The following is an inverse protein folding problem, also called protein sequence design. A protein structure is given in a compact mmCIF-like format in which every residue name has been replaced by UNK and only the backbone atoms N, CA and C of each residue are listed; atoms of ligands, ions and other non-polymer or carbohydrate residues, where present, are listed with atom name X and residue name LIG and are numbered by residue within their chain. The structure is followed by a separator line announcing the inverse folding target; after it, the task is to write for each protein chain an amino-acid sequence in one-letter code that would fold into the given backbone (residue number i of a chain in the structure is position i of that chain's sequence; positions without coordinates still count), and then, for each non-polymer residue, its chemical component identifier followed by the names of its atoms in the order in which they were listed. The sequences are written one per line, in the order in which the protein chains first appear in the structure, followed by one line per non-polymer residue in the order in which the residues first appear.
data_IF_565937845078
#
_entry.id   IF_565937845078
#
_cell.length_a   1.000
_cell.length_b   1.000
_cell.length_c   1.000
_cell.angle_alpha   90.00
_cell.angle_beta   90.00
_cell.angle_gamma   90.00
#
_symmetry.space_group_name_H-M   'P 1'
#
loop_
_entity.id
_entity.type
_entity.pdbx_description
1 polymer ?
#
# COMPACT_ATOMS: atom_id res chain seq x y z
N UNK A 1 -21.07 -38.52 46.03
CA UNK A 1 -21.87 -37.22 45.43
C UNK A 1 -22.33 -36.81 44.05
N UNK A 2 -23.17 -37.31 43.56
CA UNK A 2 -23.52 -37.26 42.17
C UNK A 2 -23.87 -35.90 41.94
N UNK A 3 -23.25 -35.09 40.98
CA UNK A 3 -23.55 -33.74 40.40
C UNK A 3 -24.63 -33.86 39.45
N UNK A 4 -25.17 -32.45 39.29
CA UNK A 4 -26.46 -32.38 38.78
C UNK A 4 -26.86 -32.57 37.36
N UNK A 5 -27.60 -33.29 36.60
CA UNK A 5 -28.06 -33.18 34.98
C UNK A 5 -28.30 -31.17 34.75
N UNK A 6 -28.01 -30.72 33.66
CA UNK A 6 -27.99 -29.98 33.29
C UNK A 6 -29.55 -30.25 32.18
N UNK A 7 -30.67 -29.79 32.25
CA UNK A 7 -31.72 -30.29 31.21
C UNK A 7 -31.80 -29.49 30.43
N UNK A 8 -31.94 -29.64 29.17
CA UNK A 8 -32.10 -28.82 27.52
C UNK A 8 -33.46 -28.44 27.85
N UNK A 9 -33.67 -27.47 28.02
CA UNK A 9 -35.00 -26.31 27.75
C UNK A 9 -35.04 -25.57 26.32
N UNK A 10 -35.85 -26.54 25.48
CA UNK A 10 -36.14 -25.57 24.29
C UNK A 10 -37.35 -25.03 24.25
N UNK A 11 -36.94 -23.73 24.19
CA UNK A 11 -37.46 -22.44 24.25
C UNK A 11 -38.22 -22.54 22.65
N UNK A 12 -39.74 -22.88 22.71
CA UNK A 12 -40.36 -22.87 21.77
C UNK A 12 -40.61 -21.52 20.96
N UNK A 13 -40.02 -21.01 19.80
CA UNK A 13 -40.10 -20.22 19.11
C UNK A 13 -41.62 -19.57 18.74
N UNK A 14 -42.26 -18.69 18.71
CA UNK A 14 -43.98 -18.28 18.45
C UNK A 14 -43.90 -18.08 17.11
N UNK A 15 -44.19 -18.97 16.14
CA UNK A 15 -44.52 -18.50 14.59
C UNK A 15 -45.69 -17.68 14.62
N UNK A 16 -45.59 -16.47 13.98
CA UNK A 16 -46.59 -15.37 13.77
C UNK A 16 -47.36 -15.99 12.57
N UNK A 17 -48.39 -16.00 12.33
CA UNK A 17 -49.33 -15.76 11.27
C UNK A 17 -49.28 -14.25 10.73
N UNK A 18 -49.12 -14.87 8.70
CA UNK A 18 -49.14 -13.33 8.26
C UNK A 18 -50.46 -12.91 7.76
N UNK A 19 -50.73 -11.96 8.92
CA UNK A 19 -52.28 -10.75 8.68
C UNK A 19 -52.16 -10.71 7.12
N UNK A 20 -53.22 -11.31 6.44
CA UNK A 20 -53.71 -11.30 5.31
C UNK A 20 -54.64 -9.56 5.32
N UNK A 21 -54.37 -8.66 5.10
CA UNK A 21 -54.89 -7.57 4.97
C UNK A 21 -54.19 -6.04 4.34
N UNK A 22 -52.63 -5.48 4.09
CA UNK A 22 -52.56 -4.65 3.52
C UNK A 22 -53.01 -4.53 2.15
N UNK A 23 -53.63 -3.73 2.21
CA UNK A 23 -53.84 -2.89 0.31
C UNK A 23 -52.81 -2.75 -0.30
N UNK A 24 -52.33 -2.97 -1.22
CA UNK A 24 -50.97 -2.18 -1.84
C UNK A 24 -51.33 -1.48 -2.07
N UNK A 25 -50.06 -0.35 -1.41
CA UNK A 25 -49.82 1.01 -1.81
C UNK A 25 -50.39 1.14 -3.03
N UNK A 26 -51.38 2.67 -3.54
CA UNK A 26 -52.10 3.06 -4.65
C UNK A 26 -50.41 3.87 -5.23
N UNK A 27 -49.59 3.61 -5.95
CA UNK A 27 -48.94 3.59 -6.83
C UNK A 27 -49.49 4.68 -7.50
N UNK A 28 -49.86 6.06 -7.41
CA UNK A 28 -50.03 7.10 -7.82
C UNK A 28 -48.83 7.73 -8.67
N UNK A 29 -49.34 7.27 -9.76
CA UNK A 29 -48.01 7.90 -10.93
C UNK A 29 -48.46 9.07 -11.72
N UNK A 30 -48.17 9.63 -10.39
CA UNK A 30 -47.47 11.61 -11.19
C UNK A 30 -47.84 11.47 -12.30
N UNK A 31 -47.94 11.51 -13.27
CA UNK A 31 -48.14 11.97 -14.86
C UNK A 31 -46.34 12.46 -14.80
N UNK A 32 -45.44 12.11 -15.38
CA UNK A 32 -44.27 12.89 -15.59
C UNK A 32 -44.49 14.46 -16.31
N UNK A 33 -44.10 15.34 -15.59
CA UNK A 33 -44.00 16.76 -16.13
C UNK A 33 -43.74 16.64 -17.67
N UNK A 34 -43.91 17.61 -18.35
CA UNK A 34 -43.60 17.95 -19.61
C UNK A 34 -42.00 18.38 -19.42
N UNK A 35 -41.15 18.81 -18.04
CA UNK A 35 -39.87 19.11 -17.82
C UNK A 35 -39.15 17.87 -17.70
N UNK A 36 -39.62 16.76 -17.71
CA UNK A 36 -38.96 15.53 -17.35
C UNK A 36 -38.34 14.54 -18.57
N UNK A 37 -38.79 14.96 -19.65
CA UNK A 37 -38.37 14.59 -20.98
C UNK A 37 -36.94 14.69 -21.22
N UNK A 38 -36.40 15.32 -20.54
CA UNK A 38 -35.03 15.83 -21.37
C UNK A 38 -34.26 15.18 -20.08
N UNK A 39 -34.62 14.64 -18.77
CA UNK A 39 -33.62 14.55 -17.76
C UNK A 39 -33.09 12.63 -18.02
N UNK A 40 -32.35 12.59 -17.96
CA UNK A 40 -31.08 11.28 -17.75
C UNK A 40 -30.58 10.86 -16.41
N UNK A 41 -31.10 9.19 -16.43
CA UNK A 41 -30.36 8.99 -15.14
C UNK A 41 -29.05 8.21 -15.28
N UNK A 42 -28.34 8.47 -14.55
CA UNK A 42 -26.63 7.79 -14.33
C UNK A 42 -26.45 7.52 -13.20
N UNK A 43 -26.05 5.80 -13.71
CA UNK A 43 -25.45 5.27 -12.52
C UNK A 43 -24.10 5.54 -12.15
N UNK A 44 -23.70 5.70 -11.21
CA UNK A 44 -22.35 6.33 -10.17
C UNK A 44 -21.21 4.98 -10.31
N UNK A 45 -20.10 4.76 -11.35
CA UNK A 45 -19.32 3.38 -11.02
C UNK A 45 -17.66 4.14 -10.80
N UNK A 46 -17.53 3.84 -9.64
CA UNK A 46 -16.01 4.45 -8.97
C UNK A 46 -15.79 3.82 -7.91
N UNK A 47 -14.29 3.45 -7.61
CA UNK A 47 -13.45 2.50 -6.75
C UNK A 47 -13.48 3.58 -5.41
N UNK A 48 -14.64 4.41 -5.23
CA UNK A 48 -14.37 5.57 -4.32
C UNK A 48 -15.51 6.72 -4.04
N UNK A 49 -14.84 7.49 -3.64
CA UNK A 49 -16.06 9.10 -3.76
C UNK A 49 -15.89 9.89 -5.11
N UNK A 50 -16.52 10.39 -5.76
CA UNK A 50 -17.07 10.99 -6.80
C UNK A 50 -17.31 12.27 -6.94
N UNK A 51 -16.46 13.56 -7.11
CA UNK A 51 -16.52 14.78 -6.73
C UNK A 51 -17.89 15.40 -7.70
N UNK A 52 -18.79 16.17 -6.67
CA UNK A 52 -19.68 17.09 -7.09
C UNK A 52 -19.43 18.37 -6.86
N UNK A 53 -19.77 19.75 -8.06
CA UNK A 53 -19.51 20.76 -8.50
C UNK A 53 -20.27 21.75 -8.40
N UNK A 54 -19.93 23.09 -7.77
CA UNK A 54 -20.58 24.19 -8.42
C UNK A 54 -20.68 25.12 -9.74
N UNK A 55 -19.99 24.48 -10.81
CA UNK A 55 -19.70 24.50 -12.00
C UNK A 55 -19.61 23.83 -13.15
N UNK A 56 -19.81 23.90 -14.31
CA UNK A 56 -19.56 22.37 -15.15
C UNK A 56 -17.74 22.81 -15.72
N UNK A 57 -17.12 22.97 -14.75
CA UNK A 57 -15.64 23.23 -14.83
C UNK A 57 -14.81 22.00 -13.84
N UNK A 58 -13.55 21.75 -14.04
CA UNK A 58 -12.45 21.27 -12.82
C UNK A 58 -11.97 22.20 -12.16
N UNK A 59 -11.75 23.39 -12.90
CA UNK A 59 -11.40 24.74 -11.22
C UNK A 59 -12.53 24.49 -10.57
N UNK A 60 -13.34 24.47 -10.38
CA UNK A 60 -14.67 25.08 -9.73
C UNK A 60 -15.08 24.09 -8.38
N UNK A 61 -15.70 25.06 -7.50
CA UNK A 61 -15.55 24.38 -6.44
C UNK A 61 -16.60 23.32 -6.08
N UNK A 62 -15.58 22.20 -5.75
CA UNK A 62 -16.17 21.26 -4.84
C UNK A 62 -16.68 21.33 -4.17
N UNK A 63 -18.28 21.02 -4.18
CA UNK A 63 -19.52 21.00 -3.15
C UNK A 63 -20.26 20.07 -2.13
N UNK A 64 -19.37 18.55 -2.90
CA UNK A 64 -19.72 17.51 -2.09
C UNK A 64 -18.94 16.24 -3.08
N UNK A 65 -19.64 15.01 -2.37
CA UNK A 65 -18.74 13.84 -3.02
C UNK A 65 -20.24 12.64 -2.78
N UNK A 66 -20.49 12.22 -4.26
CA UNK A 66 -21.09 11.04 -4.55
C UNK A 66 -20.47 9.55 -4.30
N UNK A 67 -20.94 8.60 -4.03
CA UNK A 67 -20.33 7.25 -3.93
C UNK A 67 -21.02 6.10 -4.70
N UNK A 68 -20.31 5.15 -4.97
CA UNK A 68 -20.96 3.69 -5.84
C UNK A 68 -22.58 3.55 -5.20
N UNK A 69 -23.36 2.98 -6.19
CA UNK A 69 -24.53 2.91 -6.07
C UNK A 69 -25.47 4.46 -5.90
N UNK A 70 -24.94 5.74 -6.16
CA UNK A 70 -25.85 6.21 -6.25
C UNK A 70 -26.62 7.11 -7.45
N UNK A 71 -27.63 7.17 -7.59
CA UNK A 71 -28.14 7.33 -9.51
C UNK A 71 -28.43 9.19 -9.43
N UNK A 72 -27.92 9.20 -10.19
CA UNK A 72 -27.23 10.92 -10.42
C UNK A 72 -28.72 11.04 -11.63
N UNK A 73 -29.26 12.32 -11.38
CA UNK A 73 -31.01 12.48 -12.21
C UNK A 73 -30.43 14.16 -13.05
N UNK A 74 -30.09 14.35 -14.13
CA UNK A 74 -29.88 15.26 -15.05
C UNK A 74 -29.74 15.59 -16.00
N UNK A 75 -29.18 16.51 -16.80
CA UNK A 75 -29.21 17.02 -17.88
C UNK A 75 -28.00 16.92 -18.40
N UNK A 76 -27.33 16.35 -19.52
CA UNK A 76 -26.31 16.83 -20.10
C UNK A 76 -25.97 18.21 -20.73
N UNK A 77 -24.87 19.16 -20.29
CA UNK A 77 -24.50 20.49 -20.20
C UNK A 77 -24.52 20.62 -21.80
N UNK A 78 -24.66 19.60 -22.75
CA UNK A 78 -24.57 19.75 -24.14
C UNK A 78 -25.56 21.02 -24.64
N UNK A 79 -25.28 22.08 -25.00
CA UNK A 79 -25.99 23.31 -25.94
C UNK A 79 -26.99 24.47 -24.82
N UNK A 80 -26.47 23.98 -23.53
CA UNK A 80 -26.61 25.42 -23.32
C UNK A 80 -25.48 26.88 -22.90
N UNK A 81 -25.71 27.43 -24.22
CA UNK A 81 -24.82 28.40 -24.07
C UNK A 81 -24.52 29.22 -22.48
N UNK A 82 -23.80 29.39 -22.19
CA UNK A 82 -23.68 29.42 -20.28
C UNK A 82 -24.13 31.12 -20.65
N UNK A 83 -25.01 31.14 -19.90
CA UNK A 83 -25.37 32.93 -19.90
C UNK A 83 -23.59 33.65 -20.20
N UNK A 84 -23.84 34.08 -20.89
CA UNK A 84 -22.55 35.21 -21.30
C UNK A 84 -22.03 35.84 -20.05
N UNK A 85 -22.86 36.29 -18.71
CA UNK A 85 -22.78 37.35 -17.66
C UNK A 85 -22.36 36.60 -17.24
N UNK A 86 -21.70 35.40 -16.48
CA UNK A 86 -20.82 34.59 -15.65
C UNK A 86 -19.44 34.44 -15.69
N UNK A 87 -19.10 35.79 -16.79
CA UNK A 87 -17.13 35.27 -17.17
C UNK A 87 -16.58 36.10 -15.74
N UNK A 88 -16.66 35.77 -14.59
CA UNK A 88 -15.55 35.96 -13.77
C UNK A 88 -14.38 35.17 -13.61
N UNK A 89 -14.68 33.94 -14.64
CA UNK A 89 -13.58 33.02 -14.83
C UNK A 89 -12.34 33.31 -15.55
N UNK A 90 -11.31 32.92 -14.69
CA UNK A 90 -10.12 33.17 -15.67
C UNK A 90 -9.98 32.94 -16.38
N UNK A 91 -9.31 33.72 -17.68
CA UNK A 91 -8.92 33.33 -18.80
C UNK A 91 -9.11 31.34 -19.03
N UNK A 92 -9.32 31.16 -19.46
CA UNK A 92 -8.79 29.89 -19.92
C UNK A 92 -7.62 29.71 -20.38
N UNK A 93 -6.21 29.36 -19.63
CA UNK A 93 -4.93 29.71 -20.30
C UNK A 93 -5.22 29.17 -21.47
N UNK A 94 -4.48 31.33 -22.00
CA UNK A 94 -4.81 31.04 -23.36
C UNK A 94 -3.72 29.94 -24.28
N UNK A 95 -4.55 29.47 -24.88
CA UNK A 95 -3.54 27.85 -25.32
C UNK A 95 -2.75 28.69 -26.73
N UNK A 96 -1.58 28.99 -25.75
CA UNK A 96 -0.69 29.58 -26.98
C UNK A 96 -0.65 29.21 -28.27
N UNK A 97 -1.79 29.93 -29.10
CA UNK A 97 -1.94 29.28 -30.61
C UNK A 97 -0.65 29.15 -31.52
N UNK A 98 0.11 28.47 -31.33
CA UNK A 98 1.48 27.64 -32.41
C UNK A 98 0.83 26.98 -33.01
N UNK A 99 -0.55 26.70 -32.74
CA UNK A 99 -1.01 24.85 -33.85
C UNK A 99 -1.94 25.68 -34.68
N UNK A 100 -2.23 25.59 -35.98
CA UNK A 100 -3.04 25.49 -36.81
C UNK A 100 -3.73 24.70 -37.27
N UNK A 101 -4.11 24.34 -36.45
CA UNK A 101 -5.78 23.27 -36.20
C UNK A 101 -6.73 24.01 -36.62
N UNK A 102 -7.86 23.26 -37.77
CA UNK A 102 -8.99 23.51 -38.22
C UNK A 102 -9.96 23.75 -37.30
N UNK A 103 -10.92 25.05 -36.89
CA UNK A 103 -11.74 25.40 -36.01
C UNK A 103 -12.72 24.33 -35.80
N UNK A 104 -12.91 23.70 -37.03
CA UNK A 104 -13.91 22.63 -36.78
C UNK A 104 -13.60 21.56 -36.06
N UNK A 105 -12.04 21.10 -35.64
CA UNK A 105 -11.73 20.44 -34.32
C UNK A 105 -11.80 21.14 -33.17
N UNK A 106 -11.50 21.79 -33.40
CA UNK A 106 -11.63 22.95 -31.95
C UNK A 106 -13.30 23.16 -31.47
N UNK A 107 -13.91 22.97 -32.40
CA UNK A 107 -15.62 22.97 -32.07
C UNK A 107 -15.86 21.49 -31.63
N UNK A 108 -15.95 20.32 -32.22
CA UNK A 108 -16.17 18.93 -32.18
C UNK A 108 -15.55 18.98 -30.43
N UNK A 109 -14.38 19.14 -30.54
CA UNK A 109 -13.69 18.80 -29.56
C UNK A 109 -14.52 19.74 -28.19
N UNK A 110 -15.31 20.82 -28.40
CA UNK A 110 -15.76 21.71 -27.17
C UNK A 110 -17.24 21.46 -27.13
N UNK A 111 -17.59 20.77 -28.02
CA UNK A 111 -18.72 20.02 -28.30
C UNK A 111 -19.28 18.35 -27.33
N UNK A 112 -17.59 17.82 -27.47
CA UNK A 112 -17.55 16.47 -26.87
C UNK A 112 -16.74 17.17 -24.92
N UNK A 113 -16.24 18.29 -24.78
CA UNK A 113 -15.94 18.70 -23.84
C UNK A 113 -17.11 19.19 -22.93
N UNK A 114 -18.42 19.78 -23.80
CA UNK A 114 -19.70 20.12 -22.69
C UNK A 114 -20.77 18.91 -22.85
N UNK A 115 -20.68 17.70 -23.29
CA UNK A 115 -21.10 16.32 -23.07
C UNK A 115 -20.31 15.76 -21.92
N UNK A 116 -19.27 16.54 -21.21
CA UNK A 116 -18.67 15.49 -19.77
C UNK A 116 -19.49 16.06 -18.68
N UNK A 117 -20.28 17.18 -18.85
CA UNK A 117 -20.79 17.75 -17.98
C UNK A 117 -21.77 17.61 -17.42
N UNK A 118 -22.68 17.02 -16.40
CA UNK A 118 -24.08 16.75 -16.13
C UNK A 118 -24.33 17.30 -14.75
N UNK A 119 -25.64 18.38 -15.50
CA UNK A 119 -25.74 19.46 -14.40
C UNK A 119 -26.93 18.32 -13.81
N UNK A 120 -26.85 17.96 -12.05
CA UNK A 120 -27.51 17.69 -11.48
C UNK A 120 -29.26 18.38 -10.93
N UNK A 121 -30.17 17.88 -11.21
CA UNK A 121 -31.20 17.98 -10.81
C UNK A 121 -31.56 17.47 -9.06
N UNK A 122 -31.04 15.83 -9.28
CA UNK A 122 -31.41 15.39 -8.27
C UNK A 122 -30.81 14.06 -7.60
N UNK A 123 -30.42 13.71 -6.76
CA UNK A 123 -29.88 12.42 -6.47
C UNK A 123 -31.01 11.54 -5.74
N UNK A 124 -30.71 10.22 -6.08
CA UNK A 124 -31.57 9.11 -6.35
C UNK A 124 -30.34 7.98 -5.24
N UNK A 125 -30.80 7.59 -3.63
CA UNK A 125 -29.66 6.70 -3.37
C UNK A 125 -30.22 5.43 -3.88
N UNK A 126 -29.68 4.74 -4.30
CA UNK A 126 -30.14 3.40 -4.25
C UNK A 126 -29.70 2.59 -2.89
N UNK A 127 -28.57 2.59 -2.36
CA UNK A 127 -28.03 2.26 -1.10
C UNK A 127 -28.45 3.16 0.20
N UNK A 128 -28.47 2.95 0.77
CA UNK A 128 -28.49 3.65 2.44
C UNK A 128 -27.26 4.65 2.75
N UNK A 129 -26.35 5.01 2.31
CA UNK A 129 -25.20 5.37 1.83
C UNK A 129 -24.25 6.18 0.85
N UNK A 130 -25.41 6.32 0.01
CA UNK A 130 -25.12 6.72 -1.48
C UNK A 130 -24.48 8.48 -1.93
N UNK A 131 -25.47 8.63 -0.66
CA UNK A 131 -25.05 10.64 -0.81
C UNK A 131 -24.10 11.21 0.05
N UNK A 132 -23.32 11.90 0.21
CA UNK A 132 -22.87 12.89 1.05
C UNK A 132 -23.62 13.95 1.53
N UNK A 133 -23.61 14.91 2.36
CA UNK A 133 -24.37 16.05 2.22
C UNK A 133 -23.81 17.24 1.40
N UNK A 134 -24.31 17.54 0.29
CA UNK A 134 -24.10 18.51 -1.24
C UNK A 134 -24.57 19.56 -0.21
N UNK A 135 -23.39 20.72 -0.07
CA UNK A 135 -24.00 21.89 0.05
C UNK A 135 -23.99 22.97 -1.19
N UNK A 136 -25.36 23.32 -1.40
CA UNK A 136 -25.63 23.96 -2.71
C UNK A 136 -25.24 25.42 -2.12
N UNK A 137 -24.11 25.66 -3.45
CA UNK A 137 -23.25 27.41 -3.56
C UNK A 137 -24.76 28.26 -3.80
N UNK A 138 -25.14 29.11 -2.96
CA UNK A 138 -26.17 30.09 -3.14
C UNK A 138 -25.63 31.10 -4.36
N UNK A 139 -24.03 31.62 -4.63
CA UNK A 139 -23.67 31.57 -5.75
C UNK A 139 -23.67 31.48 -6.86
N UNK A 140 -23.87 30.16 -7.10
CA UNK A 140 -23.74 29.78 -8.41
C UNK A 140 -25.44 29.33 -9.06
N UNK A 141 -26.52 30.59 -8.13
CA UNK A 141 -27.84 29.71 -8.18
C UNK A 141 -27.91 28.16 -7.95
N UNK A 142 -27.16 27.60 -7.08
CA UNK A 142 -27.64 26.42 -6.40
C UNK A 142 -27.38 25.35 -7.53
N UNK A 143 -26.87 25.80 -8.48
CA UNK A 143 -26.20 24.71 -9.57
C UNK A 143 -25.32 23.41 -9.16
N UNK A 144 -25.59 22.54 -9.43
CA UNK A 144 -24.74 21.42 -9.20
C UNK A 144 -24.46 20.47 -10.59
N UNK A 145 -23.11 20.17 -10.48
CA UNK A 145 -22.79 19.37 -11.61
C UNK A 145 -21.93 18.47 -11.62
N UNK A 146 -21.86 17.59 -11.97
CA UNK A 146 -21.03 16.19 -11.89
C UNK A 146 -20.24 15.65 -12.99
N UNK A 147 -19.07 15.82 -13.29
CA UNK A 147 -18.18 15.13 -14.49
C UNK A 147 -18.92 13.66 -14.69
N UNK A 148 -18.54 13.82 -15.73
CA UNK A 148 -19.40 11.97 -16.67
C UNK A 148 -18.34 11.48 -16.62
N UNK A 149 -17.34 11.23 -16.92
CA UNK A 149 -15.98 10.49 -17.09
C UNK A 149 -14.60 11.41 -16.80
N UNK A 150 -13.63 10.15 -15.48
CA UNK A 150 -12.29 10.88 -15.80
C UNK A 150 -11.46 9.98 -16.69
N UNK A 151 -10.59 10.28 -17.20
CA UNK A 151 -9.65 9.89 -17.33
C UNK A 151 -9.22 7.84 -17.78
N UNK A 152 -9.59 7.21 -16.82
CA UNK A 152 -9.55 6.31 -16.07
C UNK A 152 -11.14 5.00 -16.67
N UNK A 153 -11.95 6.13 -17.19
CA UNK A 153 -13.29 5.72 -17.39
C UNK A 153 -14.48 5.66 -16.35
N UNK A 154 -13.97 5.53 -15.32
CA UNK A 154 -15.06 5.57 -13.78
C UNK A 154 -15.75 7.17 -14.02
N UNK A 155 -16.83 7.08 -13.63
CA UNK A 155 -17.86 8.49 -13.43
C UNK A 155 -19.40 7.68 -13.34
N UNK A 156 -20.21 8.77 -14.31
CA UNK A 156 -21.41 8.46 -14.24
C UNK A 156 -22.03 7.80 -15.79
N UNK A 157 -22.66 6.58 -15.58
CA UNK A 157 -22.97 5.49 -16.98
C UNK A 157 -24.54 6.00 -16.42
N UNK A 158 -24.97 5.95 -18.42
CA UNK A 158 -25.78 6.36 -18.29
C UNK A 158 -27.09 5.42 -18.60
N UNK A 159 -28.07 5.10 -17.40
CA UNK A 159 -28.85 4.28 -17.63
C UNK A 159 -29.67 3.35 -18.92
N UNK A 160 -29.40 2.52 -18.62
CA UNK A 160 -30.44 2.38 -20.20
C UNK A 160 -29.72 2.03 -21.45
N UNK A 161 -28.69 3.07 -21.38
CA UNK A 161 -27.92 3.46 -22.94
C UNK A 161 -26.87 2.10 -23.01
N UNK A 162 -26.00 2.40 -21.61
CA UNK A 162 -24.18 2.05 -20.87
C UNK A 162 -24.69 0.56 -20.36
N UNK A 163 -24.34 -0.33 -20.36
CA UNK A 163 -23.84 -1.49 -19.37
C UNK A 163 -23.04 -1.11 -18.30
N UNK A 164 -24.00 -1.76 -16.81
CA UNK A 164 -23.84 -1.28 -15.91
C UNK A 164 -22.81 -2.35 -15.98
N UNK A 165 -22.54 -3.63 -15.99
CA UNK A 165 -21.56 -4.56 -15.29
C UNK A 165 -20.38 -4.31 -16.83
N UNK A 166 -20.93 -3.55 -17.61
CA UNK A 166 -19.56 -3.72 -19.10
C UNK A 166 -18.47 -2.75 -18.39
N UNK A 167 -17.31 -3.33 -19.73
CA UNK A 167 -15.67 -3.00 -19.59
C UNK A 167 -15.91 -1.08 -19.22
N UNK A 168 -15.05 -0.91 -18.53
CA UNK A 168 -14.63 0.59 -18.38
C UNK A 168 -15.03 1.18 -19.84
N UNK A 169 -15.46 2.11 -20.30
CA UNK A 169 -15.35 3.34 -21.33
C UNK A 169 -14.19 4.14 -21.11
N UNK A 170 -13.38 4.10 -21.69
CA UNK A 170 -12.19 5.23 -21.92
C UNK A 170 -12.62 6.43 -22.68
N UNK A 171 -12.12 7.49 -22.38
CA UNK A 171 -12.62 8.76 -23.26
C UNK A 171 -11.51 8.90 -24.19
N UNK A 172 -11.42 9.09 -25.25
CA UNK A 172 -10.68 9.99 -26.04
C UNK A 172 -9.39 10.16 -25.56
N UNK A 173 -8.07 9.69 -26.11
CA UNK A 173 -6.75 10.03 -25.12
C UNK A 173 -6.51 11.57 -24.87
N UNK A 174 -6.67 12.50 -26.12
CA UNK A 174 -6.48 14.32 -26.05
C UNK A 174 -7.10 14.50 -24.63
N UNK A 175 -8.67 14.43 -24.45
CA UNK A 175 -9.47 14.52 -22.70
C UNK A 175 -9.09 13.99 -22.11
N UNK A 176 -8.36 12.36 -21.94
CA UNK A 176 -8.34 11.44 -21.18
C UNK A 176 -6.92 12.49 -20.73
N UNK A 177 -5.87 12.81 -21.50
CA UNK A 177 -4.17 13.43 -21.31
C UNK A 177 -4.83 14.96 -20.40
N UNK A 178 -5.68 15.74 -21.01
CA UNK A 178 -6.24 16.78 -20.33
C UNK A 178 -6.50 16.77 -18.85
N UNK A 179 -7.70 16.03 -18.85
CA UNK A 179 -8.23 15.38 -17.29
C UNK A 179 -7.03 14.78 -16.43
N UNK A 180 -6.10 14.30 -16.76
CA UNK A 180 -5.36 13.52 -16.25
C UNK A 180 -4.31 15.08 -15.70
N UNK A 181 -4.04 15.86 -16.27
CA UNK A 181 -2.90 16.91 -16.36
C UNK A 181 -4.02 18.00 -15.33
N UNK A 182 -4.88 18.42 -15.41
CA UNK A 182 -6.08 18.87 -14.68
C UNK A 182 -5.94 18.37 -13.45
N UNK A 183 -6.12 17.00 -12.93
CA UNK A 183 -6.69 16.35 -11.67
C UNK A 183 -4.98 16.63 -11.01
N UNK A 184 -3.79 16.43 -11.63
CA UNK A 184 -2.88 16.63 -11.11
C UNK A 184 -2.28 18.08 -10.48
N UNK A 185 -2.92 19.25 -11.17
CA UNK A 185 -3.14 20.46 -10.66
C UNK A 185 -3.89 21.19 -9.92
N UNK A 186 -5.14 20.35 -9.67
CA UNK A 186 -6.16 20.21 -8.34
C UNK A 186 -5.57 19.54 -7.35
N UNK A 187 -4.72 18.62 -7.39
CA UNK A 187 -4.19 18.16 -6.56
C UNK A 187 -2.64 18.91 -5.70
N UNK A 188 -2.01 19.40 -6.84
CA UNK A 188 -1.01 20.60 -6.60
C UNK A 188 -1.62 21.46 -5.22
N UNK A 189 -2.67 22.25 -5.80
CA UNK A 189 -3.32 23.51 -5.32
C UNK A 189 -3.98 22.98 -4.07
N UNK A 190 -4.24 21.71 -3.66
CA UNK A 190 -4.49 20.89 -2.53
C UNK A 190 -3.29 20.83 -1.52
N UNK A 191 -2.45 20.99 -2.13
CA UNK A 191 -0.77 20.66 -1.14
C UNK A 191 -0.44 22.15 -0.79
N UNK A 192 -0.71 23.29 -1.10
CA UNK A 192 -0.44 24.70 -0.54
C UNK A 192 -1.22 24.98 0.94
N UNK A 193 -2.79 24.18 0.79
CA UNK A 193 -3.23 24.95 1.99
C UNK A 193 -3.16 24.09 2.85
N UNK A 194 -2.75 22.20 3.19
CA UNK A 194 -2.13 21.47 3.75
C UNK A 194 -0.82 21.96 4.29
N UNK A 195 -0.07 22.25 3.26
CA UNK A 195 1.49 22.83 3.40
C UNK A 195 1.15 23.87 4.86
N UNK A 196 0.66 24.83 5.14
CA UNK A 196 0.60 25.71 6.04
C UNK A 196 0.28 25.15 7.23
N UNK A 197 -0.63 24.88 7.41
CA UNK A 197 -0.89 23.63 8.37
C UNK A 197 0.17 22.66 9.10
N UNK A 198 1.18 21.66 8.50
CA UNK A 198 2.46 21.30 8.51
C UNK A 198 3.11 21.98 8.69
N UNK A 199 3.56 23.56 7.99
CA UNK A 199 4.68 24.35 8.36
C UNK A 199 4.17 24.89 9.92
N UNK A 200 2.99 24.92 9.99
CA UNK A 200 2.96 25.59 11.46
C UNK A 200 3.40 24.06 12.65
N UNK A 201 2.64 23.31 12.56
CA UNK A 201 3.67 21.99 13.31
C UNK A 201 4.70 21.35 13.13
N UNK A 202 5.35 21.70 11.84
CA UNK A 202 7.12 21.32 11.87
C UNK A 202 7.88 22.34 12.35
N UNK A 203 7.12 24.00 12.13
CA UNK A 203 8.14 24.93 13.20
C UNK A 203 7.58 24.42 14.82
N UNK A 204 6.78 24.18 15.49
CA UNK A 204 6.18 23.31 16.47
C UNK A 204 7.22 22.35 17.12
N UNK A 205 7.36 21.45 16.21
CA UNK A 205 8.08 20.02 16.36
C UNK A 205 10.06 20.97 16.46
N UNK A 206 10.38 21.50 15.71
CA UNK A 206 11.55 21.91 15.79
C UNK A 206 11.80 23.10 16.54
N UNK A 207 10.36 23.95 17.01
CA UNK A 207 10.83 24.35 18.63
C UNK A 207 11.36 23.58 19.95
N UNK A 208 10.69 22.24 19.59
CA UNK A 208 10.61 20.92 20.10
C UNK A 208 12.08 20.64 20.42
N UNK A 209 12.99 20.54 18.90
CA UNK A 209 13.98 20.31 18.71
C UNK A 209 15.22 21.23 19.49
N UNK A 210 14.60 22.25 19.69
CA UNK A 210 15.30 23.69 19.99
C UNK A 210 15.61 23.17 21.51
N UNK A 211 14.72 23.31 22.10
CA UNK A 211 14.64 22.38 23.87
C UNK A 211 15.47 21.01 24.10
N UNK A 212 15.51 20.54 23.18
CA UNK A 212 16.35 19.24 23.04
C UNK A 212 17.57 19.10 22.65
N UNK A 213 18.23 20.36 21.51
CA UNK A 213 19.88 20.51 21.50
C UNK A 213 20.44 21.29 22.84
N UNK A 214 19.90 21.22 23.91
CA UNK A 214 20.90 21.45 25.01
C UNK A 214 21.81 20.54 25.29
N UNK A 215 21.66 19.52 25.11
CA UNK A 215 22.39 18.45 25.12
C UNK A 215 23.53 18.09 23.81
N UNK A 216 24.64 18.83 24.08
CA UNK A 216 26.27 18.57 23.57
C UNK A 216 25.80 17.54 22.19
N UNK A 217 26.04 17.88 20.86
CA UNK A 217 27.34 17.73 20.27
C UNK A 217 27.30 18.32 18.64
N UNK A 218 28.63 19.06 18.52
CA UNK A 218 28.76 19.66 18.03
C UNK A 218 29.81 19.28 16.30
N UNK A 219 28.72 18.87 15.48
CA UNK A 219 28.66 18.43 14.09
C UNK A 219 27.77 18.85 13.38
N UNK A 220 28.08 19.91 12.58
CA UNK A 220 26.94 20.12 11.58
C UNK A 220 26.73 19.50 10.14
N UNK A 221 25.75 19.24 10.14
CA UNK A 221 25.54 19.24 8.28
C UNK A 221 23.48 19.91 8.54
N UNK A 222 23.14 20.56 7.86
CA UNK A 222 21.96 20.80 8.31
C UNK A 222 21.53 21.53 6.63
N UNK A 223 22.00 21.36 5.64
CA UNK A 223 21.69 22.03 4.31
C UNK A 223 20.49 20.84 3.68
N UNK A 224 20.42 19.72 3.63
CA UNK A 224 19.56 19.01 3.23
C UNK A 224 17.91 18.58 3.64
N UNK A 225 17.39 19.10 4.92
CA UNK A 225 16.09 18.53 5.33
C UNK A 225 14.96 19.62 4.70
N UNK A 226 15.83 20.73 4.09
CA UNK A 226 14.03 21.50 3.22
C UNK A 226 13.74 20.81 2.06
N UNK A 227 14.18 20.02 1.03
CA UNK A 227 14.09 19.45 -0.06
C UNK A 227 12.76 18.17 0.47
N UNK A 228 13.33 17.55 1.51
CA UNK A 228 11.93 16.37 1.99
C UNK A 228 10.62 17.29 2.40
N UNK A 229 10.78 17.83 2.81
CA UNK A 229 9.36 19.17 3.20
C UNK A 229 8.13 19.10 2.37
N UNK A 230 8.72 18.09 1.11
CA UNK A 230 7.43 18.47 0.18
C UNK A 230 6.44 17.63 -0.26
N UNK A 231 6.99 16.31 0.37
CA UNK A 231 6.44 15.14 -0.28
C UNK A 231 4.97 14.62 1.03
N UNK A 232 3.72 13.78 0.47
CA UNK A 232 2.60 14.10 1.25
C UNK A 232 2.72 13.24 2.07
N UNK A 233 2.20 13.27 3.49
CA UNK A 233 2.39 12.56 5.31
C UNK A 233 2.32 11.67 4.71
N UNK A 234 1.46 10.65 4.08
CA UNK A 234 1.10 9.27 2.87
C UNK A 234 2.16 8.93 2.82
N UNK A 235 2.89 9.41 1.66
CA UNK A 235 4.19 9.38 1.05
C UNK A 235 5.31 8.98 1.71
N UNK A 236 5.50 9.72 2.43
CA UNK A 236 6.53 9.96 3.79
C UNK A 236 6.08 8.69 4.49
N UNK A 237 4.59 8.27 5.26
CA UNK A 237 4.79 6.79 5.81
C UNK A 237 4.84 6.06 5.13
N UNK A 238 4.98 5.80 4.03
CA UNK A 238 5.06 4.31 2.51
C UNK A 238 6.61 4.91 2.72
N UNK A 239 7.23 6.19 2.47
CA UNK A 239 9.14 5.64 2.49
C UNK A 239 9.43 5.11 3.65
N UNK A 240 9.20 5.79 4.49
CA UNK A 240 9.60 5.07 5.93
C UNK A 240 9.21 3.31 6.08
N UNK A 241 7.86 3.20 6.01
CA UNK A 241 7.73 1.76 6.17
C UNK A 241 8.40 0.90 4.95
N UNK A 242 9.03 1.75 3.73
CA UNK A 242 9.22 1.07 2.51
C UNK A 242 11.25 0.51 3.55
N UNK A 243 11.19 1.69 4.22
CA UNK A 243 12.79 1.44 4.40
C UNK A 243 12.74 0.59 5.57
N UNK A 244 12.10 0.62 6.83
CA UNK A 244 12.04 -0.11 7.67
C UNK A 244 11.52 -1.46 7.38
N UNK A 245 11.03 -1.70 6.24
CA UNK A 245 11.07 -3.38 5.82
C UNK A 245 12.31 -3.58 4.59
N UNK A 246 12.92 -2.91 3.76
CA UNK A 246 14.30 -3.15 3.55
C UNK A 246 15.14 -3.55 4.80
N UNK A 247 15.21 -2.49 5.69
CA UNK A 247 15.97 -3.03 6.70
C UNK A 247 15.80 -4.39 7.54
N UNK A 248 14.46 -4.50 7.57
CA UNK A 248 14.21 -6.00 8.51
C UNK A 248 14.36 -7.01 7.34
N UNK A 249 14.44 -6.89 6.15
CA UNK A 249 14.87 -7.60 4.86
C UNK A 249 16.20 -8.10 4.80
N UNK A 250 17.15 -7.37 5.12
CA UNK A 250 18.40 -7.38 5.20
C UNK A 250 18.68 -8.03 6.38
N UNK A 251 18.04 -7.62 7.71
CA UNK A 251 18.42 -8.49 9.11
C UNK A 251 17.99 -9.80 9.23
N UNK A 252 16.80 -10.31 8.36
CA UNK A 252 17.18 -11.74 8.33
C UNK A 252 17.82 -12.11 7.38
N UNK A 253 18.08 -11.63 6.17
CA UNK A 253 18.55 -12.23 5.10
C UNK A 253 20.45 -12.26 5.97
N UNK A 254 21.04 -11.55 6.05
CA UNK A 254 22.33 -11.52 6.44
C UNK A 254 22.76 -12.72 7.05
N UNK A 255 21.70 -13.30 8.18
CA UNK A 255 22.12 -14.52 8.98
C UNK A 255 22.12 -15.65 8.32
N UNK A 256 21.06 -15.44 7.18
CA UNK A 256 20.60 -16.86 6.63
C UNK A 256 21.17 -17.20 5.59
N UNK A 257 22.06 -16.00 5.11
CA UNK A 257 23.09 -16.57 3.84
C UNK A 257 24.33 -16.63 4.74
N UNK A 258 24.85 -16.11 5.78
CA UNK A 258 25.71 -16.83 6.40
C UNK A 258 25.68 -17.85 6.61
N UNK A 259 24.17 -19.22 7.31
CA UNK A 259 24.23 -20.84 6.86
C UNK A 259 23.85 -21.19 6.03
N UNK A 260 23.36 -20.83 5.56
CA UNK A 260 23.70 -21.57 4.08
C UNK A 260 24.90 -21.63 3.27
N UNK A 261 25.54 -20.58 3.34
CA UNK A 261 27.21 -20.54 2.73
C UNK A 261 28.04 -21.86 3.35
N UNK A 262 27.83 -21.72 4.78
CA UNK A 262 28.35 -22.82 5.39
C UNK A 262 28.20 -24.37 5.35
N UNK A 263 27.29 -24.93 5.08
CA UNK A 263 26.47 -25.81 4.71
C UNK A 263 26.90 -26.29 3.54
N UNK A 264 28.20 -26.66 3.13
CA UNK A 264 29.04 -27.46 1.92
C UNK A 264 28.10 -28.44 1.73
N UNK A 265 27.73 -28.11 0.20
CA UNK A 265 27.43 -28.84 -0.77
C UNK A 265 26.18 -30.04 -1.04
N UNK A 266 26.37 -31.58 -0.38
CA UNK A 266 26.14 -32.20 -0.56
C UNK A 266 24.99 -33.46 -0.34
N UNK A 267 25.05 -33.17 0.87
CA UNK A 267 24.04 -34.13 1.75
C UNK A 267 23.47 -33.83 2.91
N UNK A 268 22.43 -32.37 3.17
CA UNK A 268 21.73 -31.95 4.08
C UNK A 268 20.65 -31.60 3.85
N UNK A 269 19.71 -32.79 3.45
CA UNK A 269 18.16 -32.68 3.82
C UNK A 269 18.14 -32.33 5.18
N UNK A 270 19.19 -32.03 6.24
CA UNK A 270 18.43 -31.47 7.17
C UNK A 270 17.96 -30.30 7.54
N UNK A 271 17.15 -30.21 8.60
CA UNK A 271 15.93 -29.16 8.74
C UNK A 271 17.44 -28.05 9.86
N UNK A 272 17.76 -26.71 8.72
CA UNK A 272 18.95 -25.69 9.01
C UNK A 272 18.11 -25.27 10.58
N UNK A 273 17.25 -25.01 10.77
CA UNK A 273 16.13 -24.53 11.95
C UNK A 273 15.99 -25.15 12.98
N UNK A 274 15.78 -27.15 12.72
CA UNK A 274 16.29 -27.71 13.86
C UNK A 274 16.71 -27.07 15.50
N UNK A 275 16.45 -27.11 16.26
CA UNK A 275 16.59 -26.50 17.88
C UNK A 275 16.11 -24.97 17.90
N UNK A 276 15.64 -24.09 17.06
CA UNK A 276 14.98 -22.96 17.28
C UNK A 276 13.68 -22.87 18.07
N UNK A 277 14.23 -22.18 19.34
CA UNK A 277 12.29 -22.38 20.33
C UNK A 277 11.14 -22.32 19.72
N UNK A 278 9.93 -23.91 19.48
CA UNK A 278 8.96 -24.00 18.74
C UNK A 278 8.07 -22.71 18.42
N UNK A 279 8.01 -21.53 19.36
CA UNK A 279 7.37 -20.35 19.04
C UNK A 279 7.69 -19.82 17.87
N UNK A 280 9.19 -19.70 17.91
CA UNK A 280 9.48 -19.00 16.68
C UNK A 280 9.94 -19.54 15.61
N UNK A 281 10.33 -20.91 15.46
CA UNK A 281 10.69 -21.29 14.63
C UNK A 281 8.93 -21.53 13.77
N UNK A 282 7.62 -22.17 14.24
CA UNK A 282 6.48 -21.54 13.56
C UNK A 282 6.26 -20.21 13.56
N UNK A 283 6.23 -19.18 14.01
CA UNK A 283 5.99 -17.75 13.24
C UNK A 283 6.62 -17.78 12.20
N UNK A 284 8.56 -18.35 11.94
CA UNK A 284 9.31 -17.91 11.15
C UNK A 284 8.97 -18.87 10.04
N UNK A 285 8.67 -19.95 10.30
CA UNK A 285 8.17 -21.13 8.91
C UNK A 285 7.07 -20.15 8.11
N UNK A 286 5.54 -19.60 8.91
CA UNK A 286 4.23 -19.19 8.77
C UNK A 286 4.79 -17.92 7.65
N UNK A 287 5.71 -16.92 8.64
CA UNK A 287 6.20 -15.79 7.49
C UNK A 287 7.20 -15.91 6.28
N UNK A 288 8.24 -16.84 6.25
CA UNK A 288 8.59 -17.14 4.93
C UNK A 288 7.53 -17.99 3.88
N UNK A 289 6.79 -18.87 4.19
CA UNK A 289 5.37 -19.25 3.37
C UNK A 289 4.88 -18.39 3.14
N UNK A 290 3.97 -17.13 3.55
CA UNK A 290 3.43 -16.07 3.46
C UNK A 290 4.52 -15.21 2.09
N UNK A 291 5.29 -15.15 2.35
CA UNK A 291 6.44 -14.07 1.64
C UNK A 291 6.59 -14.72 0.17
N UNK A 292 7.18 -15.78 0.37
CA UNK A 292 7.00 -16.89 -0.72
C UNK A 292 5.86 -17.21 -1.61
N UNK A 293 4.75 -17.07 -1.32
CA UNK A 293 3.74 -17.21 -1.50
C UNK A 293 3.38 -15.59 -2.73
N UNK A 294 3.36 -14.91 -1.67
CA UNK A 294 2.87 -13.43 -2.31
C UNK A 294 4.37 -13.22 -3.65
N UNK A 295 5.48 -13.81 -3.11
CA UNK A 295 6.31 -13.28 -4.52
C UNK A 295 5.95 -13.98 -5.96
N UNK A 296 5.36 -15.64 -5.36
CA UNK A 296 5.21 -16.15 -6.75
C UNK A 296 4.16 -15.66 -6.98
N UNK A 297 3.13 -14.99 -6.81
CA UNK A 297 1.60 -14.06 -7.39
C UNK A 297 2.31 -13.28 -8.25
N UNK A 298 3.30 -12.61 -7.79
CA UNK A 298 4.13 -11.44 -8.88
C UNK A 298 4.90 -11.37 -10.15
N UNK A 299 5.39 -12.98 -9.86
CA UNK A 299 5.78 -13.08 -11.37
C UNK A 299 4.96 -13.48 -11.98
N UNK A 300 3.58 -14.21 -11.61
CA UNK A 300 2.61 -14.45 -12.58
C UNK A 300 2.00 -13.48 -13.48
N UNK A 301 2.12 -12.26 -13.08
CA UNK A 301 1.45 -10.89 -13.63
C UNK A 301 2.50 -10.29 -14.59
N UNK A 302 3.38 -10.87 -15.47
CA UNK A 302 4.45 -10.24 -16.12
C UNK A 302 3.58 -10.83 -17.07
N UNK A 303 3.22 -10.03 -17.93
CA UNK A 303 2.43 -9.66 -19.27
C UNK A 303 3.33 -10.64 -20.33
N UNK A 304 2.61 -11.22 -21.23
CA UNK A 304 3.18 -11.46 -21.87
C UNK A 304 2.94 -10.43 -22.92
N UNK A 305 4.16 -9.58 -24.13
CA UNK A 305 3.84 -8.73 -24.90
C UNK A 305 2.73 -9.95 -26.06
N UNK A 306 1.25 -9.46 -26.14
CA UNK A 306 0.29 -9.87 -27.06
C UNK A 306 0.89 -9.40 -28.47
N UNK A 307 1.76 -10.12 -28.92
CA UNK A 307 1.99 -10.85 -30.59
C UNK A 307 0.84 -11.18 -30.97
N UNK A 308 0.56 -10.35 -32.31
CA UNK A 308 -0.74 -10.69 -33.00
C UNK A 308 -1.03 -11.80 -33.77
N UNK A 309 -1.83 -12.51 -33.48
CA UNK A 309 -2.07 -13.56 -34.24
C UNK A 309 -1.73 -15.24 -34.49
N UNK A 310 -2.22 -15.95 -33.39
CA UNK A 310 -2.64 -16.91 -34.42
C UNK A 310 -3.63 -17.44 -33.49
N UNK A 311 -4.89 -17.67 -34.36
CA UNK A 311 -5.88 -18.74 -33.53
C UNK A 311 -5.80 -20.46 -34.29
N UNK A 312 -5.46 -21.28 -33.25
CA UNK A 312 -5.80 -22.37 -32.94
C UNK A 312 -6.23 -23.30 -32.19
N UNK A 313 -7.36 -23.45 -32.05
CA UNK A 313 -8.32 -24.44 -31.12
C UNK A 313 -7.58 -26.14 -30.72
N UNK A 314 -7.31 -25.87 -29.82
CA UNK A 314 -6.62 -27.04 -29.41
C UNK A 314 -7.10 -27.37 -27.39
N UNK A 315 -7.30 -28.80 -27.22
CA UNK A 315 -8.42 -28.72 -26.22
C UNK A 315 -8.20 -28.77 -24.50
N UNK A 316 -9.52 -28.67 -24.00
CA UNK A 316 -9.02 -28.06 -22.76
C UNK A 316 -9.46 -29.79 -21.70
N UNK A 317 -8.51 -30.24 -21.46
CA UNK A 317 -8.51 -31.14 -20.18
C UNK A 317 -7.20 -31.41 -19.93
N UNK A 318 -7.02 -31.70 -18.58
CA UNK A 318 -6.06 -31.78 -17.79
C UNK A 318 -5.12 -30.27 -17.53
N UNK A 319 -5.27 -29.69 -16.49
CA UNK A 319 -4.13 -28.87 -15.47
C UNK A 319 -5.33 -28.84 -13.47
N UNK A 320 -5.49 -30.16 -13.11
CA UNK A 320 -6.11 -30.23 -12.03
C UNK A 320 -5.20 -30.91 -11.25
N UNK A 321 -3.97 -31.78 -11.55
CA UNK A 321 -3.02 -32.56 -10.68
C UNK A 321 -1.80 -32.42 -10.65
N UNK A 322 -1.56 -30.88 -10.60
CA UNK A 322 -0.21 -30.45 -10.11
C UNK A 322 0.09 -30.10 -8.55
N UNK A 323 -0.92 -30.93 -8.12
CA UNK A 323 -0.83 -30.40 -6.04
C UNK A 323 -0.63 -31.95 -5.61
N UNK A 324 -0.11 -32.65 -5.62
CA UNK A 324 1.11 -33.68 -5.11
C UNK A 324 2.43 -33.18 -4.96
N UNK A 325 2.68 -31.87 -5.17
CA UNK A 325 4.00 -31.18 -5.11
C UNK A 325 4.84 -31.76 -3.81
N UNK A 326 6.05 -32.12 -4.37
CA UNK A 326 7.12 -32.61 -3.34
C UNK A 326 7.29 -31.75 -2.02
N UNK A 327 7.41 -32.51 -0.96
CA UNK A 327 7.33 -32.43 0.35
C UNK A 327 8.73 -31.61 0.68
N UNK A 328 8.83 -30.08 0.24
CA UNK A 328 9.76 -29.13 0.65
C UNK A 328 10.22 -29.60 2.20
N UNK A 329 10.66 -29.78 2.84
CA UNK A 329 11.45 -30.12 4.24
C UNK A 329 11.72 -28.80 4.66
N UNK A 330 10.95 -28.54 5.71
CA UNK A 330 10.51 -26.94 6.30
C UNK A 330 12.07 -26.90 6.73
N UNK A 331 13.05 -25.52 6.51
CA UNK A 331 14.17 -24.93 7.11
C UNK A 331 15.32 -25.95 6.41
N UNK A 332 14.79 -26.72 4.91
CA UNK A 332 15.89 -26.97 4.45
C UNK A 332 16.97 -25.83 3.64
N UNK A 333 18.17 -26.19 3.02
CA UNK A 333 18.82 -25.40 2.44
C UNK A 333 17.74 -24.68 1.24
N UNK A 334 17.28 -25.36 0.28
CA UNK A 334 17.08 -25.01 -0.77
C UNK A 334 15.83 -24.05 -0.15
N UNK A 335 15.05 -24.34 0.80
CA UNK A 335 13.60 -23.22 1.13
C UNK A 335 14.25 -22.22 1.63
N UNK A 336 15.53 -22.08 2.60
CA UNK A 336 16.15 -21.25 2.90
C UNK A 336 16.89 -20.08 1.69
N UNK A 337 17.27 -20.90 0.85
CA UNK A 337 17.33 -19.91 -0.47
C UNK A 337 16.79 -19.32 -1.47
N UNK A 338 15.65 -20.00 -1.09
CA UNK A 338 14.50 -19.56 -2.31
C UNK A 338 13.89 -18.81 -1.32
N UNK A 339 13.92 -18.70 0.59
CA UNK A 339 13.64 -17.22 1.08
C UNK A 339 14.23 -16.21 1.17
N UNK A 340 15.97 -15.94 0.79
CA UNK A 340 16.90 -15.09 0.68
C UNK A 340 16.71 -14.45 -0.42
N UNK A 341 16.28 -15.32 -1.76
CA UNK A 341 16.14 -14.62 -2.67
C UNK A 341 14.99 -13.58 -2.67
N UNK A 342 13.72 -14.34 -2.38
CA UNK A 342 12.73 -13.20 -2.05
C UNK A 342 12.95 -12.04 -1.29
N UNK A 343 14.07 -12.47 -0.16
CA UNK A 343 14.21 -11.05 0.68
C UNK A 343 15.31 -10.18 0.00
N UNK A 344 16.31 -10.74 -0.73
CA UNK A 344 17.10 -9.48 -1.65
C UNK A 344 16.46 -8.88 -2.90
N UNK A 345 15.36 -9.53 -3.40
CA UNK A 345 14.35 -8.88 -4.38
C UNK A 345 13.76 -7.71 -3.87
N UNK A 346 13.10 -8.22 -2.79
CA UNK A 346 12.27 -7.00 -1.31
C UNK A 346 13.73 -5.53 -1.28
N UNK A 347 15.12 -6.19 -1.13
CA UNK A 347 16.02 -5.01 -0.97
C UNK A 347 16.02 -4.49 -1.63
N UNK A 348 16.25 -4.66 -2.45
CA UNK A 348 16.68 -4.13 -3.72
C UNK A 348 15.82 -3.18 -4.46
N UNK A 349 14.51 -3.73 -4.50
CA UNK A 349 13.29 -2.99 -5.11
C UNK A 349 12.54 -2.09 -4.63
N UNK A 350 12.44 -2.35 -2.89
CA UNK A 350 11.43 -1.23 -1.82
C UNK A 350 10.00 -1.36 -2.25
N UNK A 351 9.39 -1.86 -3.56
CA UNK A 351 8.17 -1.75 -4.19
C UNK A 351 7.76 -2.90 -3.88
N UNK A 352 7.01 -3.02 -3.02
CA UNK A 352 5.76 -4.38 -2.72
C UNK A 352 4.37 -3.93 -3.24
N UNK A 353 3.86 -3.44 -4.12
CA UNK A 353 2.86 -3.51 -4.62
C UNK A 353 1.51 -4.24 -4.63
N UNK A 354 2.23 -6.19 -4.50
CA UNK A 354 2.10 -7.20 -4.41
C UNK A 354 1.63 -7.98 -3.15
N UNK A 355 2.31 -7.15 -1.90
CA UNK A 355 2.43 -7.64 -0.43
C UNK A 355 1.40 -6.88 0.23
N UNK A 356 0.88 -7.48 0.77
CA UNK A 356 -0.47 -6.74 1.66
C UNK A 356 0.32 -5.86 3.24
N UNK A 357 -0.42 -5.08 2.84
CA UNK A 357 0.17 -4.07 4.06
C UNK A 357 -0.18 -4.59 5.53
N UNK A 358 -0.72 -5.65 5.69
CA UNK A 358 -0.74 -6.23 6.98
C UNK A 358 0.71 -7.46 7.26
N UNK A 359 1.39 -7.97 5.66
CA UNK A 359 2.39 -8.85 5.54
C UNK A 359 3.61 -8.17 5.71
N UNK A 360 3.88 -6.56 5.23
CA UNK A 360 4.61 -6.25 5.64
C UNK A 360 4.84 -5.82 7.40
N UNK A 361 3.91 -5.47 7.71
CA UNK A 361 3.38 -5.01 9.23
C UNK A 361 4.29 -6.00 10.02
N UNK A 362 3.57 -7.80 9.80
CA UNK A 362 4.31 -8.82 10.48
C UNK A 362 5.98 -8.67 10.12
N UNK A 363 6.28 -8.51 9.05
CA UNK A 363 8.06 -8.81 8.74
C UNK A 363 8.46 -7.94 9.82
N UNK A 364 7.95 -6.29 9.98
CA UNK A 364 8.89 -5.40 10.29
C UNK A 364 9.05 -5.81 11.94
N UNK A 365 7.41 -6.22 12.61
CA UNK A 365 7.66 -7.03 13.97
C UNK A 365 8.14 -7.79 14.57
N UNK A 366 8.17 -8.85 13.16
CA UNK A 366 8.67 -10.02 13.54
C UNK A 366 10.52 -9.81 13.60
N UNK A 367 11.32 -9.61 12.67
CA UNK A 367 12.78 -8.56 12.45
C UNK A 367 12.83 -7.64 13.77
N UNK A 368 12.06 -6.70 14.31
CA UNK A 368 12.39 -5.81 15.25
C UNK A 368 12.27 -7.16 16.57
N UNK A 369 11.04 -7.95 16.46
CA UNK A 369 11.27 -8.55 18.34
C UNK A 369 12.43 -9.30 18.03
N UNK A 370 12.45 -10.42 17.03
CA UNK A 370 13.04 -11.86 17.20
C UNK A 370 14.45 -11.75 16.23
N UNK A 371 14.73 -10.82 15.29
CA UNK A 371 15.73 -10.23 14.44
C UNK A 371 17.51 -10.94 15.41
N UNK A 372 17.67 -10.40 16.54
CA UNK A 372 18.55 -10.72 17.45
C UNK A 372 18.66 -12.10 17.69
N UNK A 373 17.35 -13.16 18.08
CA UNK A 373 17.58 -14.11 18.53
C UNK A 373 17.33 -15.21 17.48
N UNK A 374 17.30 -14.98 16.38
CA UNK A 374 18.04 -15.36 14.72
C UNK A 374 19.31 -15.33 14.31
N UNK A 375 19.67 -14.05 14.78
CA UNK A 375 21.04 -13.62 14.49
C UNK A 375 21.99 -14.42 15.44
N UNK A 376 21.57 -14.87 16.95
CA UNK A 376 22.17 -15.38 17.92
C UNK A 376 22.26 -16.94 17.12
N UNK A 377 20.87 -17.84 16.95
CA UNK A 377 20.85 -18.96 16.62
C UNK A 377 21.69 -19.42 15.52
N UNK A 378 21.86 -18.50 14.11
CA UNK A 378 22.21 -19.01 12.91
C UNK A 378 24.36 -18.79 13.67
N UNK A 379 24.46 -17.85 14.38
CA UNK A 379 25.85 -17.87 14.95
C UNK A 379 26.40 -18.78 15.67
N UNK A 380 25.26 -19.61 16.63
CA UNK A 380 26.15 -21.07 17.28
C UNK A 380 25.43 -22.23 16.45
N UNK A 381 24.45 -22.18 15.66
CA UNK A 381 24.68 -23.32 13.98
C UNK A 381 25.80 -23.24 13.35
N UNK A 382 26.19 -22.36 13.03
CA UNK A 382 27.27 -22.22 12.26
C UNK A 382 28.54 -22.28 13.09
N UNK A 383 29.03 -22.17 14.10
CA UNK A 383 29.79 -22.86 15.39
C UNK A 383 29.83 -24.03 15.09
N UNK A 384 28.56 -24.87 15.73
CA UNK A 384 28.83 -26.57 15.69
C UNK A 384 28.58 -27.08 14.18
N UNK A 385 28.41 -26.22 13.16
CA UNK A 385 28.91 -26.88 12.22
C UNK A 385 30.21 -26.61 11.93
N UNK A 386 31.02 -25.69 11.90
CA UNK A 386 32.32 -25.93 11.67
C UNK A 386 33.34 -26.92 13.02
N UNK A 387 32.70 -27.16 14.04
CA UNK A 387 33.45 -27.86 14.71
C UNK A 387 32.97 -29.36 13.91
N UNK A 388 31.87 -29.68 13.39
CA UNK A 388 31.23 -30.98 12.87
C UNK A 388 32.74 -31.79 12.13
N UNK A 389 33.18 -30.48 10.91
CA UNK A 389 33.98 -30.40 10.08
C UNK A 389 35.23 -30.73 10.45
N UNK A 390 35.54 -30.21 11.26
CA UNK A 390 36.93 -30.73 11.97
C UNK A 390 37.13 -31.84 12.72
N UNK A 391 35.98 -32.77 13.23
CA UNK A 391 36.02 -34.21 13.89
C UNK A 391 36.50 -35.20 12.57
N UNK A 392 35.59 -34.70 11.37
CA UNK A 392 35.76 -35.95 10.50
C UNK A 392 36.90 -35.82 9.52
N UNK A 393 37.53 -34.57 9.70
CA UNK A 393 39.20 -34.49 9.19
C UNK A 393 40.17 -35.34 10.25
N UNK A 394 40.05 -35.61 11.77
CA UNK A 394 40.78 -36.52 12.19
C UNK A 394 41.40 -37.38 11.06
N UNK A 395 42.80 -37.37 11.07
CA UNK A 395 43.89 -38.42 10.44
C UNK A 395 43.65 -39.60 11.35
N UNK A 396 42.90 -40.71 10.72
CA UNK A 396 43.65 -42.04 11.13
C UNK A 396 44.60 -42.61 10.88
N UNK A 397 45.84 -41.85 11.68
CA UNK A 397 46.68 -42.53 11.70
C UNK A 397 47.25 -44.15 10.94
N UNK A 398 47.45 -44.45 9.99
CA UNK A 398 48.26 -45.68 9.85
C UNK A 398 49.70 -45.72 10.63
N UNK A 399 49.38 -46.64 11.48
CA UNK A 399 50.71 -46.79 12.35
C UNK A 399 51.89 -46.97 12.03
N UNK A 400 53.41 -46.63 12.58
CA UNK A 400 54.58 -47.30 12.65
C UNK A 400 55.60 -46.03 11.90
N UNK A 401 56.31 -45.74 12.86
CA UNK A 401 58.15 -45.78 12.98
C UNK A 401 59.16 -44.64 12.44
N UNK A 402 59.55 -44.60 13.25
CA UNK A 402 60.71 -44.03 13.21
C UNK A 402 61.16 -42.52 12.18
N UNK A 403 61.40 -41.68 12.86
CA UNK A 403 62.91 -41.47 13.72
C UNK A 403 63.44 -40.37 14.84
N UNK A 404 64.02 -40.27 15.32
CA UNK A 404 64.37 -39.02 16.54
C UNK A 404 64.98 -37.96 15.44
N UNK A 405 64.92 -37.02 16.07
CA UNK A 405 65.83 -35.73 16.20
C UNK A 405 65.19 -34.65 16.82
N UNK A 406 65.54 -34.46 18.50
CA UNK A 406 65.51 -33.73 19.13
C UNK A 406 65.69 -31.86 19.04
N UNK A 407 65.16 -30.88 18.53
CA UNK A 407 65.40 -29.84 19.00
C UNK A 407 64.54 -28.44 19.96
N UNK A 408 64.91 -28.06 20.86
CA UNK A 408 64.18 -26.86 21.22
C UNK A 408 64.16 -25.57 20.62
N UNK A 409 63.53 -24.88 20.99
CA UNK A 409 63.31 -24.30 22.12
C UNK A 409 62.08 -23.28 22.60
N UNK A 410 62.62 -22.77 23.96
CA UNK A 410 62.23 -21.48 24.66
C UNK A 410 61.56 -20.68 24.44
N UNK A 411 59.97 -20.65 25.55
CA UNK A 411 60.04 -19.41 26.01
C UNK A 411 60.25 -18.46 25.58
N UNK A 412 59.20 -17.00 25.34
CA UNK A 412 59.16 -15.85 25.60
C UNK A 412 57.56 -15.55 25.72
N UNK A 413 57.57 -15.39 27.23
CA UNK A 413 55.61 -14.69 27.39
C UNK A 413 56.02 -13.03 26.99
N UNK A 414 54.83 -12.68 26.55
CA UNK A 414 54.36 -11.31 26.19
C UNK A 414 52.53 -11.26 26.79
N UNK A 415 52.56 -10.95 27.98
CA UNK A 415 50.84 -10.64 28.34
C UNK A 415 51.12 -9.33 28.44
N UNK A 416 50.11 -8.81 26.96
CA UNK A 416 49.91 -7.42 26.74
C UNK A 416 48.37 -6.90 27.53
N UNK A 417 48.54 -6.81 29.23
CA UNK A 417 47.39 -6.27 29.38
C UNK A 417 46.87 -4.52 29.28
N UNK A 418 46.00 -4.52 28.49
CA UNK A 418 45.31 -3.09 27.71
C UNK A 418 45.12 -2.52 29.27
N UNK A 419 45.01 -1.81 29.71
CA UNK A 419 45.22 -0.80 30.98
C UNK A 419 44.23 0.23 30.16
N UNK A 420 42.60 0.38 30.30
CA UNK A 420 42.24 1.04 29.91
C UNK A 420 42.52 2.56 31.01
N UNK A 421 42.39 3.82 30.83
CA UNK A 421 42.50 4.55 30.97
C UNK A 421 41.29 5.10 32.03
N UNK A 422 40.83 5.06 33.25
CA UNK A 422 40.12 5.45 34.05
C UNK A 422 39.74 6.98 33.83
N UNK A 423 38.28 6.68 33.56
CA UNK A 423 37.94 8.12 32.97
C UNK A 423 37.44 9.23 34.68
N UNK A 424 37.68 10.17 34.97
CA UNK A 424 36.79 10.51 36.34
C UNK A 424 35.79 11.01 36.81
N UNK A 425 35.27 10.59 38.13
CA UNK A 425 33.77 10.42 38.06
C UNK A 425 33.04 11.61 37.69
N UNK A 426 31.66 11.26 37.67
CA UNK A 426 30.80 12.57 36.98
C UNK A 426 30.59 13.37 38.31
N UNK A 427 30.48 14.94 38.16
CA UNK A 427 30.75 15.98 38.90
C UNK A 427 29.08 15.60 39.36
N UNK A 428 29.11 15.75 41.10
CA UNK A 428 27.30 16.02 41.56
C UNK A 428 26.88 16.65 41.45
N UNK A 429 25.79 16.36 41.19
CA UNK A 429 24.84 17.80 40.42
C UNK A 429 24.13 18.13 41.99
N UNK A 430 24.52 19.50 42.11
CA UNK A 430 24.41 20.44 43.38
C UNK A 430 22.93 20.91 42.63
N UNK A 431 22.24 20.43 43.48
CA UNK A 431 20.55 21.10 43.52
C UNK A 431 20.33 22.11 44.67
N UNK A 432 20.29 23.26 43.79
CA UNK A 432 20.23 24.26 44.34
C UNK A 432 18.32 25.16 44.27
N UNK A 433 17.72 24.80 44.99
CA UNK A 433 16.27 24.58 45.29
C UNK A 433 16.64 26.22 45.27
N UNK A 434 16.70 27.81 44.96
CA UNK A 434 15.76 28.88 45.37
C UNK A 434 14.41 28.85 44.99
N UNK A 435 13.69 28.98 46.13
CA UNK A 435 12.93 29.63 46.38
C UNK A 435 13.10 31.11 46.52
N UNK A 436 12.38 31.93 45.36
CA UNK A 436 11.94 32.96 45.52
C UNK A 436 10.24 33.31 46.16
N UNK A 437 10.41 34.12 47.44
CA UNK A 437 8.45 34.63 47.35
C UNK A 437 8.19 35.80 46.76
#
# INVERSE_FOLDING_TARGET
MPGPSTSNLLEAVPTAQPALGEKPPKLGGEEPSSEDLHLKRYSVRCEGRWRVRSAPSLSSKVIGTIAHGTVVVGQDCAGEILPQGMSGTAPIPSFQQDTSLPSDVLQEALESLTALWVKVVRFEAQEPMGVSEIKRDSATGGGIYCLRRNAMGYGLYQSNTEPRDGPLILLPEHLGLELRLDAQRAASDRVEDVSLTWKLLGAAETVGRFFSLSAEDEAGINEDIQAASLRRPEDLFEVKQREQLKKAMAALRVPLSDLVAKVDGESSAADLLAGLPKDLSRRFSRLRHALTAAASETNSLVVCPRGAGQEDTMPVEDVANAAMDDHKVEGSVQDLSDFIAVCEKLERTGSWTCVETQLRQEVIAFSTKHGQEIQKFVRLRCKDLAQMVVQDTSPSAPGLLDDLIETKPKSVGGSTAFALPLLPPPPSSVCSVTRKA
#
